data_IF_646433330461
#
_entry.id   IF_646433330461
#
_cell.length_a   1.000
_cell.length_b   1.000
_cell.length_c   1.000
_cell.angle_alpha   90.00
_cell.angle_beta   90.00
_cell.angle_gamma   90.00
#
_symmetry.space_group_name_H-M   'P 1'
#
loop_
_entity.id
_entity.type
_entity.pdbx_description
1 polymer ?
#
# COMPACT_ATOMS: atom_id res chain seq x y z
N UNK A 1 9.48 -15.72 -11.16
CA UNK A 1 9.11 -16.38 -9.24
C UNK A 1 8.51 -17.71 -9.31
N UNK A 2 8.60 -18.86 -9.24
CA UNK A 2 8.28 -20.61 -9.71
C UNK A 2 7.58 -20.89 -7.71
N UNK A 3 6.70 -21.88 -8.00
CA UNK A 3 6.47 -22.99 -6.74
C UNK A 3 5.79 -22.01 -5.69
N UNK A 4 4.79 -21.42 -5.23
CA UNK A 4 4.40 -20.83 -3.94
C UNK A 4 4.82 -20.05 -2.67
N UNK A 5 5.72 -19.04 -3.74
CA UNK A 5 5.65 -17.61 -3.03
C UNK A 5 4.43 -17.05 -2.80
N UNK A 6 4.28 -16.47 -1.83
CA UNK A 6 2.86 -15.58 -0.81
C UNK A 6 3.00 -13.99 -1.75
N UNK A 7 4.58 -13.84 -2.12
CA UNK A 7 4.69 -12.33 -2.96
C UNK A 7 4.44 -12.75 -4.42
N UNK A 8 3.27 -11.40 -4.65
CA UNK A 8 3.16 -11.32 -5.72
C UNK A 8 3.91 -10.27 -7.06
N UNK A 9 5.09 -10.28 -6.33
CA UNK A 9 6.09 -9.26 -6.66
C UNK A 9 7.19 -9.56 -6.52
N UNK A 10 8.50 -9.00 -6.70
CA UNK A 10 9.57 -8.98 -5.88
C UNK A 10 9.79 -8.22 -4.50
N UNK A 11 10.70 -8.53 -3.98
CA UNK A 11 10.88 -7.84 -2.25
C UNK A 11 11.12 -6.38 -3.07
N UNK A 12 10.70 -5.44 -2.61
CA UNK A 12 10.92 -4.03 -2.52
C UNK A 12 11.26 -3.39 -1.55
N UNK A 13 12.46 -3.01 -1.37
CA UNK A 13 12.94 -2.12 -0.13
C UNK A 13 11.74 -1.04 0.54
N UNK A 14 12.00 -1.46 1.95
CA UNK A 14 10.90 -0.85 2.33
C UNK A 14 10.65 0.60 3.01
N UNK A 15 11.64 1.36 2.83
CA UNK A 15 11.65 2.46 2.71
C UNK A 15 11.33 3.45 0.96
N UNK A 16 11.14 4.12 0.81
CA UNK A 16 11.39 5.00 -0.47
C UNK A 16 12.61 5.68 -0.54
N UNK A 17 12.68 5.42 -1.74
CA UNK A 17 14.45 6.63 -2.40
C UNK A 17 14.25 7.84 -2.53
N UNK A 18 15.08 8.59 -2.29
CA UNK A 18 15.13 9.73 -2.22
C UNK A 18 14.87 10.32 -3.94
N UNK A 19 13.53 11.46 -3.25
CA UNK A 19 13.11 12.02 -4.35
C UNK A 19 11.94 11.44 -4.94
N UNK A 20 11.62 9.92 -4.46
CA UNK A 20 10.43 9.30 -5.04
C UNK A 20 8.86 10.06 -4.42
N UNK A 21 7.77 10.52 -5.11
CA UNK A 21 6.39 11.44 -4.58
C UNK A 21 6.15 11.05 -3.65
N UNK A 22 5.62 11.31 -2.32
CA UNK A 22 5.19 10.87 -0.91
C UNK A 22 3.29 11.84 -1.43
N UNK A 23 3.03 12.59 -2.92
CA UNK A 23 1.90 13.70 -2.64
C UNK A 23 0.20 12.88 -2.14
N UNK A 24 0.22 11.41 -2.54
CA UNK A 24 -1.05 10.57 -2.31
C UNK A 24 -0.75 9.79 -0.72
N UNK A 25 -1.65 9.65 -0.43
CA UNK A 25 -1.89 8.72 0.56
C UNK A 25 -1.68 7.38 0.25
N UNK A 26 -1.70 6.93 -0.72
CA UNK A 26 -1.55 5.56 -1.34
C UNK A 26 -0.39 5.46 -1.23
N UNK A 27 0.56 6.43 -1.98
CA UNK A 27 1.90 6.48 -2.05
C UNK A 27 2.52 6.48 -0.51
N UNK A 28 2.14 7.18 0.36
CA UNK A 28 2.50 7.71 1.48
C UNK A 28 2.67 5.89 2.51
N UNK A 29 1.74 5.09 2.49
CA UNK A 29 1.19 4.39 2.94
C UNK A 29 1.98 3.16 2.27
N UNK A 30 2.14 2.95 0.79
CA UNK A 30 3.17 1.86 0.12
C UNK A 30 2.31 1.23 -0.37
N UNK A 31 0.66 1.56 -1.12
CA UNK A 31 -0.38 0.24 -1.16
C UNK A 31 -0.22 1.12 -2.54
N UNK A 32 0.12 1.95 -3.49
CA UNK A 32 -0.10 2.44 -4.48
C UNK A 32 0.06 1.41 -5.89
N UNK A 33 -1.16 1.61 -6.81
CA UNK A 33 -0.81 0.90 -7.95
C UNK A 33 -0.48 2.02 -9.05
N UNK A 34 -0.58 1.82 -10.35
CA UNK A 34 -0.41 2.67 -11.60
C UNK A 34 -1.69 3.25 -11.67
N UNK A 35 -3.43 2.88 -10.69
CA UNK A 35 -3.85 3.32 -11.22
C UNK A 35 -4.51 3.87 -9.78
N UNK A 36 -4.28 4.86 -9.55
CA UNK A 36 -4.75 5.83 -8.64
C UNK A 36 -6.26 5.28 -8.01
N UNK A 37 -7.22 4.88 -8.31
CA UNK A 37 -8.37 3.92 -7.61
C UNK A 37 -8.16 2.43 -7.36
N UNK A 38 -7.11 1.99 -7.23
CA UNK A 38 -6.42 0.96 -6.89
C UNK A 38 -5.22 0.57 -6.08
N UNK A 39 -5.86 -0.09 -4.85
CA UNK A 39 -5.15 -0.03 -4.00
C UNK A 39 -4.61 -1.77 -3.32
N UNK A 40 -3.18 -1.78 -3.33
CA UNK A 40 -2.50 -3.10 -2.72
C UNK A 40 -2.68 -3.38 -1.47
N UNK A 41 -3.92 -4.37 -1.09
CA UNK A 41 -3.97 -4.55 0.16
C UNK A 41 -3.24 -5.83 0.80
N UNK A 42 -2.15 -6.82 0.07
CA UNK A 42 -1.58 -8.24 0.26
C UNK A 42 0.05 -8.12 0.85
N UNK A 43 0.59 -8.92 0.34
CA UNK A 43 1.86 -8.98 0.96
C UNK A 43 2.72 -8.53 0.02
N UNK A 44 2.25 -7.93 -1.28
CA UNK A 44 3.41 -7.39 -2.33
C UNK A 44 2.95 -6.36 -2.21
N UNK A 45 2.53 -5.45 -1.30
CA UNK A 45 2.55 -4.01 -1.05
C UNK A 45 4.15 -4.16 -0.33
N UNK A 46 4.45 -2.48 -0.81
CA UNK A 46 5.79 -2.19 0.09
C UNK A 46 6.29 -2.74 1.78
N UNK A 47 5.27 -2.92 2.28
CA UNK A 47 5.05 -3.35 3.81
C UNK A 47 4.15 -4.60 4.07
N UNK A 48 3.92 -5.13 2.68
CA UNK A 48 3.08 -6.19 2.71
C UNK A 48 3.44 -7.44 3.79
N UNK A 49 4.65 -7.36 4.16
CA UNK A 49 5.03 -8.29 5.44
C UNK A 49 4.40 -9.96 5.37
N UNK A 50 4.32 -10.65 4.21
CA UNK A 50 4.21 -11.78 4.36
C UNK A 50 2.66 -12.00 4.62
N UNK A 51 2.37 -12.60 5.66
CA UNK A 51 0.74 -13.06 6.56
C UNK A 51 0.99 -11.58 7.80
N UNK A 52 1.62 -10.55 7.77
CA UNK A 52 1.09 -9.74 8.80
C UNK A 52 -0.08 -8.84 8.95
N UNK A 53 -0.80 -9.33 7.85
CA UNK A 53 -2.03 -7.83 7.71
C UNK A 53 -2.03 -6.35 7.49
N UNK A 54 -0.44 -6.00 7.91
CA UNK A 54 -0.27 -4.62 7.15
C UNK A 54 -0.61 -4.01 6.28
N UNK A 55 -0.58 -5.29 5.00
CA UNK A 55 -0.64 -4.38 3.29
C UNK A 55 -2.34 -4.02 3.94
N UNK A 56 -3.11 -4.90 4.08
CA UNK A 56 -4.80 -4.18 4.49
C UNK A 56 -5.25 -3.10 5.42
N UNK A 57 -4.09 -3.29 6.32
CA UNK A 57 -3.84 -2.13 7.31
C UNK A 57 -3.78 -0.58 6.27
N UNK A 58 -2.53 -1.01 5.69
CA UNK A 58 -2.14 0.66 5.50
C UNK A 58 -2.91 0.78 3.74
N UNK A 59 -3.89 -0.10 3.26
CA UNK A 59 -4.62 0.38 2.69
C UNK A 59 -5.67 1.06 2.99
N UNK A 60 -6.48 0.26 3.93
CA UNK A 60 -7.56 0.97 5.11
C UNK A 60 -7.06 2.33 5.47
N UNK A 61 -5.94 2.62 6.01
CA UNK A 61 -5.51 4.06 6.44
C UNK A 61 -5.58 5.04 4.71
N UNK A 62 -4.83 4.57 3.29
CA UNK A 62 -4.57 5.43 2.72
C UNK A 62 -6.33 5.89 2.33
N UNK A 63 -7.29 4.62 2.26
CA UNK A 63 -8.90 5.10 2.03
C UNK A 63 -9.21 6.30 2.90
N UNK A 64 -8.88 6.17 4.39
CA UNK A 64 -9.46 6.99 5.34
C UNK A 64 -8.45 8.55 4.97
N UNK A 65 -7.78 8.51 4.67
CA UNK A 65 -6.84 9.61 4.86
C UNK A 65 -7.36 10.57 3.35
N UNK A 66 -7.61 9.94 2.32
CA UNK A 66 -8.20 10.24 0.90
C UNK A 66 -9.86 10.90 0.91
N UNK A 67 -11.04 10.16 2.10
CA UNK A 67 -11.93 10.77 2.37
C UNK A 67 -11.58 11.95 2.74
N UNK A 68 -13.11 12.46 2.23
CA UNK A 68 -13.60 14.26 3.10
C UNK A 68 -13.96 13.97 4.73
N UNK A 69 -13.69 14.20 5.48
CA UNK A 69 -13.96 14.15 6.99
C UNK A 69 -15.68 14.00 7.06
N UNK A 70 -16.05 12.63 7.81
CA UNK A 70 -17.56 12.28 7.62
C UNK A 70 -18.17 13.36 8.07
N UNK A 71 -19.54 14.01 7.23
CA UNK A 71 -20.16 14.91 8.18
C UNK A 71 -20.95 14.50 8.85
N UNK A 72 -20.40 15.24 10.26
CA UNK A 72 -21.28 14.78 11.09
C UNK A 72 -22.49 15.95 11.44
N UNK A 73 -24.02 15.25 10.77
CA UNK A 73 -25.02 15.84 10.68
C UNK A 73 -25.82 16.05 12.25
#
# INVERSE_FOLDING_TARGET
MPRGNIFHGGLDWPFVEDGEPLDTPARRWGVATDDPQILLCGSGARRGGAVSAIGGHNAAMAVLESEPPLRNG
#
